data_IF_490907795901
#
_entry.id   IF_490907795901
#
_cell.length_a   1.000
_cell.length_b   1.000
_cell.length_c   1.000
_cell.angle_alpha   90.00
_cell.angle_beta   90.00
_cell.angle_gamma   90.00
#
_symmetry.space_group_name_H-M   'P 1'
#
loop_
_entity.id
_entity.type
_entity.pdbx_description
1 polymer ?
#
# COMPACT_ATOMS: atom_id res chain seq x y z
N UNK A 1 -17.78 2.54 -24.65
CA UNK A 1 -17.34 2.51 -23.73
C UNK A 1 -16.71 1.19 -22.83
N UNK A 2 -15.89 0.46 -23.21
CA UNK A 2 -15.52 -0.24 -22.56
C UNK A 2 -15.00 0.07 -21.33
N UNK A 3 -15.72 0.09 -19.92
CA UNK A 3 -14.88 0.99 -18.38
C UNK A 3 -14.25 -0.39 -17.69
N UNK A 4 -13.89 -0.92 -18.19
CA UNK A 4 -13.44 -2.23 -17.34
C UNK A 4 -11.75 -2.04 -16.73
N UNK A 5 -11.92 -1.73 -15.44
CA UNK A 5 -10.45 -1.85 -15.09
C UNK A 5 -9.85 -2.91 -15.24
N UNK A 6 -8.99 -3.03 -16.12
CA UNK A 6 -7.95 -4.19 -16.36
C UNK A 6 -6.81 -4.21 -16.09
N UNK A 7 -6.47 -2.98 -14.91
CA UNK A 7 -4.80 -3.82 -13.88
C UNK A 7 -5.32 -4.98 -13.20
N UNK A 8 -5.00 -5.94 -13.59
CA UNK A 8 -4.73 -6.65 -12.59
C UNK A 8 -3.69 -7.10 -11.79
N UNK A 9 -3.54 -7.61 -10.69
CA UNK A 9 -2.50 -7.73 -9.13
C UNK A 9 -1.45 -7.74 -10.13
N UNK A 10 -0.48 -6.43 -9.84
CA UNK A 10 0.72 -6.49 -10.05
C UNK A 10 1.55 -7.15 -9.11
N UNK A 11 2.58 -7.97 -9.37
CA UNK A 11 3.59 -8.39 -8.17
C UNK A 11 4.41 -7.78 -7.95
N UNK A 12 4.68 -6.47 -8.68
CA UNK A 12 5.46 -5.25 -8.21
C UNK A 12 5.07 -4.31 -7.37
N UNK A 13 3.88 -4.16 -7.36
CA UNK A 13 3.21 -3.44 -6.35
C UNK A 13 3.27 -3.97 -5.23
N UNK A 14 3.05 -5.48 -4.95
CA UNK A 14 3.11 -6.25 -3.66
C UNK A 14 4.60 -6.18 -3.38
N UNK A 15 5.28 -6.00 -4.04
CA UNK A 15 7.30 -6.19 -3.57
C UNK A 15 7.21 -5.00 -2.94
N UNK A 16 7.07 -3.86 -3.50
CA UNK A 16 6.98 -2.16 -2.86
C UNK A 16 6.47 -2.52 -2.02
N UNK A 17 5.31 -2.61 -1.47
CA UNK A 17 4.11 -2.64 -0.36
C UNK A 17 4.70 -3.51 0.57
N UNK A 18 5.38 -4.68 0.63
CA UNK A 18 6.17 -5.44 1.38
C UNK A 18 7.28 -4.43 2.16
N UNK A 19 7.98 -4.45 0.69
CA UNK A 19 9.39 -3.44 2.06
C UNK A 19 8.89 -2.19 2.31
N UNK A 20 8.00 -1.36 2.19
CA UNK A 20 7.16 0.00 2.57
C UNK A 20 7.07 -0.36 3.85
N UNK A 21 6.08 -1.15 3.88
CA UNK A 21 5.64 -1.81 5.40
C UNK A 21 6.79 -2.24 6.31
N UNK A 22 7.61 -3.24 6.11
CA UNK A 22 8.92 -3.35 6.74
C UNK A 22 9.44 -2.07 6.99
N UNK A 23 9.79 -1.28 6.27
CA UNK A 23 10.75 0.13 6.37
C UNK A 23 10.17 1.04 7.06
N UNK A 24 8.62 0.82 7.51
CA UNK A 24 7.95 1.49 8.09
C UNK A 24 7.78 1.31 9.44
N UNK A 25 7.48 0.12 9.34
CA UNK A 25 7.76 -0.79 11.11
C UNK A 25 9.49 -0.76 11.46
N UNK A 26 10.20 -0.78 10.90
CA UNK A 26 11.64 -0.66 11.43
C UNK A 26 12.11 0.63 11.92
N UNK A 27 11.74 1.90 11.03
CA UNK A 27 11.71 3.39 11.25
C UNK A 27 11.10 3.76 12.90
N UNK A 28 9.68 3.18 12.49
CA UNK A 28 8.85 3.42 14.13
C UNK A 28 8.91 2.30 15.28
N UNK A 29 9.92 1.34 15.37
CA UNK A 29 10.02 0.57 16.26
C UNK A 29 10.05 1.15 17.45
N UNK A 30 11.13 2.19 17.52
CA UNK A 30 11.00 2.97 18.96
C UNK A 30 9.74 3.89 19.70
N UNK A 31 9.08 4.47 18.45
CA UNK A 31 7.88 4.77 19.05
C UNK A 31 6.53 4.14 18.95
N UNK A 32 6.84 2.82 18.34
CA UNK A 32 5.73 2.13 18.88
C UNK A 32 5.91 0.89 19.73
N UNK A 33 6.86 0.30 20.48
CA UNK A 33 7.63 -0.41 20.76
C UNK A 33 7.48 -1.76 20.20
N UNK A 34 7.12 -2.12 18.87
CA UNK A 34 7.28 -2.49 18.55
C UNK A 34 8.28 -3.35 17.17
N UNK A 35 8.79 -4.28 17.61
CA UNK A 35 9.38 -4.84 16.94
C UNK A 35 9.00 -5.39 15.20
N UNK A 36 9.44 -5.37 14.00
CA UNK A 36 9.42 -6.00 13.19
C UNK A 36 8.79 -7.54 12.97
N UNK A 37 9.58 -8.67 14.21
CA UNK A 37 9.55 -9.81 14.69
C UNK A 37 7.93 -9.80 15.73
N UNK A 38 7.48 -8.61 16.22
CA UNK A 38 6.34 -9.17 16.67
C UNK A 38 4.89 -8.73 15.92
N UNK A 39 5.18 -7.66 15.10
CA UNK A 39 4.30 -7.56 13.96
C UNK A 39 3.94 -8.82 13.07
N UNK A 40 5.08 -9.35 12.47
CA UNK A 40 5.15 -10.52 11.97
C UNK A 40 5.20 -10.55 10.44
N UNK A 41 6.35 -11.34 9.98
CA UNK A 41 6.23 -11.10 8.53
C UNK A 41 4.80 -11.52 7.66
N UNK A 42 4.76 -12.89 8.01
CA UNK A 42 3.50 -13.15 7.39
C UNK A 42 2.41 -12.24 7.36
N UNK A 43 2.11 -11.51 8.34
CA UNK A 43 0.75 -10.41 8.31
C UNK A 43 0.88 -9.38 7.73
N UNK A 44 2.46 -8.77 7.58
CA UNK A 44 2.93 -8.17 6.59
C UNK A 44 2.88 -8.11 5.33
N UNK A 45 3.04 -9.77 4.98
CA UNK A 45 3.83 -9.90 3.43
C UNK A 45 1.33 -10.23 2.94
N UNK A 46 0.96 -10.55 3.71
CA UNK A 46 -0.77 -10.11 4.19
C UNK A 46 -1.41 -9.39 3.22
N UNK A 47 -0.82 -8.09 4.47
CA UNK A 47 -1.01 -6.49 3.86
C UNK A 47 -1.12 -6.52 2.76
N UNK A 48 0.51 -6.64 2.52
CA UNK A 48 0.81 -5.84 0.81
C UNK A 48 0.03 -6.95 0.19
N UNK A 49 0.28 -8.04 -0.14
CA UNK A 49 -0.71 -8.88 -1.17
C UNK A 49 -2.29 -8.29 -1.14
N UNK A 50 -2.87 -7.83 0.24
CA UNK A 50 -4.55 -7.34 0.11
C UNK A 50 -4.61 -6.16 -0.61
N UNK A 51 -3.64 -5.25 -0.30
CA UNK A 51 -3.70 -3.90 -0.42
C UNK A 51 -2.97 -3.70 -1.65
N UNK A 52 -1.88 -4.56 -2.22
CA UNK A 52 -2.10 -4.64 -4.05
C UNK A 52 -3.03 -4.90 -4.87
N UNK A 53 -3.87 -6.45 -4.53
CA UNK A 53 -5.18 -6.66 -5.09
C UNK A 53 -6.32 -5.31 -4.96
N UNK A 54 -6.67 -4.80 -3.83
CA UNK A 54 -7.05 -3.44 -3.47
C UNK A 54 -7.23 -2.73 -4.58
N UNK A 55 -6.24 -2.07 -4.50
CA UNK A 55 -5.18 -1.16 -5.72
C UNK A 55 -5.73 -1.81 -7.07
N UNK A 56 -5.00 -3.11 -7.27
CA UNK A 56 -5.99 -3.21 -8.88
C UNK A 56 -7.35 -3.16 -9.23
N UNK A 57 -7.91 -3.52 -7.70
CA UNK A 57 -9.39 -3.27 -8.04
C UNK A 57 -10.31 -2.15 -8.34
N UNK A 58 -9.74 -1.10 -7.31
CA UNK A 58 -10.45 0.60 -6.89
C UNK A 58 -9.43 1.50 -7.77
N UNK A 59 -8.00 1.31 -8.47
CA UNK A 59 -7.51 2.21 -9.33
C UNK A 59 -8.66 2.14 -10.35
N UNK A 60 -8.51 3.65 -10.40
CA UNK A 60 -9.28 3.79 -11.72
C UNK A 60 -8.17 4.14 -13.18
N UNK A 61 -8.31 3.72 -14.54
CA UNK A 61 -7.68 4.24 -15.35
C UNK A 61 -7.09 5.38 -15.45
N UNK A 62 -5.66 5.77 -14.89
CA UNK A 62 -4.81 7.27 -14.87
C UNK A 62 -4.70 7.89 -16.46
N UNK A 63 -4.99 7.05 -17.69
CA UNK A 63 -5.10 7.45 -18.99
C UNK A 63 -3.76 7.78 -19.61
N UNK A 64 -3.28 8.34 -20.50
CA UNK A 64 -1.80 7.89 -21.48
C UNK A 64 -0.91 9.05 -20.04
N UNK A 65 -1.13 9.53 -19.53
CA UNK A 65 0.37 10.01 -18.39
C UNK A 65 0.43 9.24 -17.47
N UNK A 66 -0.03 8.27 -17.16
CA UNK A 66 0.35 7.45 -16.31
C UNK A 66 1.95 7.64 -16.11
N UNK A 67 2.40 7.75 -14.81
CA UNK A 67 3.88 7.76 -14.71
C UNK A 67 4.23 6.30 -13.54
N UNK A 68 4.38 5.15 -14.31
CA UNK A 68 4.62 4.01 -13.21
C UNK A 68 5.78 4.25 -11.93
N UNK A 69 7.05 5.57 -12.45
CA UNK A 69 7.52 6.05 -11.54
C UNK A 69 7.06 6.01 -10.19
N UNK A 70 6.37 7.36 -10.49
CA UNK A 70 5.63 8.43 -9.84
C UNK A 70 4.84 7.24 -8.56
N UNK A 71 4.42 6.50 -9.71
CA UNK A 71 3.35 5.10 -9.20
C UNK A 71 4.04 4.81 -7.27
N UNK A 72 5.25 3.45 -7.99
CA UNK A 72 6.17 3.20 -7.30
C UNK A 72 6.62 4.03 -5.90
N UNK A 73 6.93 5.84 -6.06
CA UNK A 73 7.51 6.13 -5.27
C UNK A 73 6.44 6.37 -4.05
N UNK A 74 4.88 6.82 -4.67
CA UNK A 74 3.79 6.80 -3.72
C UNK A 74 3.71 5.22 -2.61
N UNK A 75 3.88 4.08 -3.02
CA UNK A 75 3.55 3.57 -2.43
C UNK A 75 5.28 3.24 -1.33
N UNK A 76 5.94 3.20 -2.19
CA UNK A 76 7.15 3.39 -0.83
C UNK A 76 7.55 4.23 0.05
N UNK A 77 6.29 5.32 0.20
CA UNK A 77 6.43 6.11 1.47
C UNK A 77 6.20 5.35 2.63
N UNK A 78 6.67 5.85 3.73
CA UNK A 78 7.03 5.84 4.91
C UNK A 78 6.79 7.33 5.98
N UNK A 79 6.32 7.87 5.63
CA UNK A 79 5.46 8.94 5.85
C UNK A 79 4.23 8.66 7.24
N UNK A 80 3.68 9.51 7.74
CA UNK A 80 3.12 9.41 8.81
C UNK A 80 1.76 9.16 8.01
N UNK A 81 1.84 9.88 6.44
CA UNK A 81 -0.02 9.75 6.08
C UNK A 81 0.51 8.73 4.74
N UNK A 82 1.23 8.05 4.63
CA UNK A 82 1.53 6.71 4.08
C UNK A 82 0.80 5.51 3.39
N UNK A 83 0.76 4.71 2.71
CA UNK A 83 -0.34 3.92 2.76
C UNK A 83 0.31 2.85 3.90
N UNK A 84 1.47 2.58 3.98
CA UNK A 84 2.64 1.67 4.77
C UNK A 84 1.50 2.22 6.55
N UNK A 85 1.67 3.83 6.89
CA UNK A 85 1.20 3.51 7.99
C UNK A 85 -0.67 3.41 8.35
N UNK A 86 -1.12 3.79 7.06
CA UNK A 86 -2.31 3.57 7.46
C UNK A 86 -2.93 2.28 7.47
N UNK A 87 -2.11 1.06 6.90
CA UNK A 87 -2.14 -0.42 6.34
C UNK A 87 -1.97 -1.01 8.13
N UNK A 88 -1.01 -0.37 8.66
CA UNK A 88 -0.21 -0.80 9.98
C UNK A 88 -1.28 -0.36 11.13
N UNK A 89 -2.28 0.91 10.86
CA UNK A 89 -2.41 1.57 12.02
C UNK A 89 -3.63 -0.08 12.71
N UNK A 90 -3.70 0.14 13.74
CA UNK A 90 -5.25 -0.75 14.49
C UNK A 90 -6.76 -0.74 14.41
N UNK A 91 -6.72 -1.89 13.70
CA UNK A 91 -8.33 -1.89 13.08
C UNK A 91 -8.18 -1.38 11.66
N UNK A 92 -6.98 -1.24 10.96
CA UNK A 92 -7.25 -1.16 9.70
C UNK A 92 -8.08 -2.10 8.99
N UNK A 93 -9.10 -1.75 7.49
CA UNK A 93 -9.77 -2.49 6.79
C UNK A 93 -9.06 -1.74 5.67
N UNK A 94 -7.58 -3.18 5.02
CA UNK A 94 -7.14 -2.64 3.73
C UNK A 94 -8.41 -1.80 2.96
N UNK A 95 -9.50 -2.46 2.52
CA UNK A 95 -10.26 -1.70 1.47
C UNK A 95 -10.40 -0.60 1.57
N UNK A 96 -10.50 0.15 2.54
CA UNK A 96 -11.37 1.11 2.81
C UNK A 96 -9.78 2.46 3.22
N UNK A 97 -8.89 1.97 3.56
CA UNK A 97 -7.35 2.32 3.07
C UNK A 97 -7.36 2.71 1.71
N UNK A 98 -6.98 1.39 1.63
CA UNK A 98 -6.71 1.56 -0.21
C UNK A 98 -7.44 2.82 -0.58
N UNK A 99 -8.85 2.75 -0.44
CA UNK A 99 -9.66 3.71 -1.20
C UNK A 99 -9.02 4.73 -0.68
N UNK A 100 -9.69 5.30 0.18
CA UNK A 100 -8.72 6.54 0.75
C UNK A 100 -7.82 7.06 0.44
N UNK A 101 -6.60 6.10 0.32
CA UNK A 101 -5.51 6.72 -0.01
C UNK A 101 -5.21 6.69 -1.66
N UNK A 102 -6.12 6.09 -2.27
CA UNK A 102 -6.50 6.83 -3.39
C UNK A 102 -6.96 7.83 -3.89
N UNK A 103 -8.09 8.54 -2.90
CA UNK A 103 -8.60 9.14 -3.20
C UNK A 103 -8.12 10.91 -2.96
N UNK A 104 -7.26 10.23 -2.17
CA UNK A 104 -6.27 11.51 -1.73
C UNK A 104 -5.18 12.14 -2.58
N UNK A 105 -5.27 11.72 -4.24
CA UNK A 105 -4.14 11.92 -4.82
C UNK A 105 -4.91 12.90 -6.30
N UNK A 106 -6.56 12.66 -6.12
CA UNK A 106 -7.42 13.55 -7.35
C UNK A 106 -7.63 14.41 -6.73
#
# INVERSE_FOLDING_TARGET
MISTNDRSKDIEDVAVLNHALIRYVEANQERTDESLVCVGYARILTLADQAAAEIALQSTDQGDDWDGTLWFERIESIDEDSLAAALLADGADVKSVVRDWLLSFE
#
